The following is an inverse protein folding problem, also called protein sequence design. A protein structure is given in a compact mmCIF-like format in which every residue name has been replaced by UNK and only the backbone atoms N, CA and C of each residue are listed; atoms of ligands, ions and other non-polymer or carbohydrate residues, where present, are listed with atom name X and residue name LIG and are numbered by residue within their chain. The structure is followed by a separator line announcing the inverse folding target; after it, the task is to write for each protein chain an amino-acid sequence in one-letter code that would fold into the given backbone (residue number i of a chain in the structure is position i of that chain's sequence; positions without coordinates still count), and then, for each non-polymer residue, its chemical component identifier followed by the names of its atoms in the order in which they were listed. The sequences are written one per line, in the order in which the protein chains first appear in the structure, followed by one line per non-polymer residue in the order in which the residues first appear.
data_IF_269654290116
#
_entry.id   IF_269654290116
#
_cell.length_a   1.000
_cell.length_b   1.000
_cell.length_c   1.000
_cell.angle_alpha   90.00
_cell.angle_beta   90.00
_cell.angle_gamma   90.00
#
_symmetry.space_group_name_H-M   'P 1'
#
loop_
_entity.id
_entity.type
_entity.pdbx_description
1 polymer ?
#
# COMPACT_ATOMS: atom_id res chain seq x y z
N UNK A 1 35.93 -34.92 -27.51
CA UNK A 1 35.74 -33.89 -26.74
C UNK A 1 35.36 -32.93 -27.50
N UNK A 2 34.05 -32.42 -28.06
CA UNK A 2 33.75 -31.05 -28.78
C UNK A 2 32.41 -30.61 -27.81
N UNK A 3 32.34 -29.86 -27.12
CA UNK A 3 31.50 -29.05 -26.40
C UNK A 3 31.32 -27.29 -27.09
N UNK A 4 29.76 -27.42 -27.71
CA UNK A 4 29.28 -26.17 -28.19
C UNK A 4 27.76 -25.92 -27.60
N UNK A 5 28.36 -24.89 -26.11
CA UNK A 5 27.17 -24.19 -25.80
C UNK A 5 26.41 -23.47 -26.83
N UNK A 6 25.76 -23.92 -27.49
CA UNK A 6 24.66 -22.51 -27.94
C UNK A 6 23.70 -22.48 -26.86
N UNK A 7 23.99 -21.13 -26.06
CA UNK A 7 23.44 -20.46 -25.60
C UNK A 7 22.08 -19.38 -26.94
N UNK A 8 20.70 -19.83 -26.64
CA UNK A 8 19.85 -19.06 -27.09
C UNK A 8 19.63 -17.82 -26.33
N UNK A 9 20.20 -16.80 -25.90
CA UNK A 9 19.54 -15.70 -25.28
C UNK A 9 18.20 -15.20 -25.91
N UNK A 10 16.93 -15.71 -25.64
CA UNK A 10 15.59 -14.84 -26.37
C UNK A 10 15.78 -13.69 -25.81
N UNK A 11 15.80 -12.43 -26.55
CA UNK A 11 16.04 -11.37 -25.91
C UNK A 11 13.96 -11.21 -26.35
N UNK A 12 12.86 -11.43 -25.33
CA UNK A 12 11.67 -11.14 -24.77
C UNK A 12 11.72 -9.46 -25.03
N UNK A 13 11.36 -9.13 -25.83
CA UNK A 13 11.37 -7.43 -26.19
C UNK A 13 9.81 -7.20 -25.26
N UNK A 14 9.57 -6.60 -24.29
CA UNK A 14 8.67 -6.29 -23.35
C UNK A 14 8.21 -4.67 -23.93
N UNK A 15 7.56 -4.92 -25.09
CA UNK A 15 6.94 -3.92 -25.55
C UNK A 15 5.97 -3.34 -24.23
N UNK A 16 6.13 -2.35 -23.64
CA UNK A 16 5.19 -1.68 -22.82
C UNK A 16 4.44 -0.81 -23.16
N UNK A 17 3.41 -1.03 -24.32
CA UNK A 17 2.26 -0.06 -24.27
C UNK A 17 1.89 1.03 -22.96
N UNK A 18 2.30 2.43 -23.07
CA UNK A 18 2.08 3.34 -22.75
C UNK A 18 0.66 3.59 -22.89
N UNK A 19 -0.30 2.92 -22.29
CA UNK A 19 -1.85 3.08 -22.34
C UNK A 19 -1.67 4.68 -21.20
N UNK A 20 -1.65 6.09 -21.61
CA UNK A 20 -2.12 7.19 -21.00
C UNK A 20 -3.24 6.87 -20.59
N UNK A 21 -3.94 6.23 -19.84
CA UNK A 21 -5.15 6.14 -19.46
C UNK A 21 -5.26 7.71 -18.46
N UNK A 22 -6.08 8.94 -19.02
CA UNK A 22 -6.49 9.95 -18.97
C UNK A 22 -7.58 9.67 -17.56
N UNK A 23 -7.02 9.58 -16.53
CA UNK A 23 -8.29 9.61 -14.99
C UNK A 23 -8.02 11.21 -15.24
N UNK A 24 -9.72 11.39 -15.20
CA UNK A 24 -10.38 12.76 -15.24
C UNK A 24 -10.04 12.63 -13.72
N UNK A 25 -9.22 13.42 -12.83
CA UNK A 25 -9.15 14.00 -11.70
C UNK A 25 -10.42 13.95 -11.09
N UNK A 26 -11.83 13.65 -10.98
CA UNK A 26 -12.92 14.04 -10.21
C UNK A 26 -12.51 14.36 -8.97
N UNK A 27 -12.46 15.99 -8.21
CA UNK A 27 -12.49 15.96 -7.21
C UNK A 27 -13.55 15.31 -6.15
N UNK A 28 -13.73 14.63 -5.72
CA UNK A 28 -14.12 13.49 -4.85
C UNK A 28 -13.65 14.29 -3.47
N UNK A 29 -14.39 15.32 -2.93
CA UNK A 29 -13.94 15.93 -1.32
C UNK A 29 -14.42 14.71 -0.78
N UNK A 30 -13.42 13.91 0.18
CA UNK A 30 -13.97 13.18 0.67
C UNK A 30 -14.78 13.47 1.92
N UNK A 31 -16.04 13.14 1.70
CA UNK A 31 -16.86 13.30 2.55
C UNK A 31 -16.19 13.28 4.26
N UNK A 32 -16.12 13.63 5.48
CA UNK A 32 -15.70 13.47 6.68
C UNK A 32 -16.00 12.34 7.09
N UNK A 33 -15.80 11.18 6.43
CA UNK A 33 -16.20 10.09 7.31
C UNK A 33 -15.32 9.84 8.34
N UNK A 34 -16.18 10.07 9.80
CA UNK A 34 -15.75 9.80 10.70
C UNK A 34 -15.37 7.99 10.82
N UNK A 35 -14.23 7.98 9.95
CA UNK A 35 -13.47 6.57 10.35
C UNK A 35 -13.01 6.18 11.61
N UNK A 36 -13.53 6.09 12.49
CA UNK A 36 -12.91 5.40 13.95
C UNK A 36 -12.29 4.69 13.88
N UNK A 37 -11.18 5.03 13.74
CA UNK A 37 -10.05 3.93 12.91
C UNK A 37 -9.37 3.63 14.82
N UNK A 38 -9.86 3.86 15.97
CA UNK A 38 -9.79 3.66 17.20
C UNK A 38 -10.21 1.84 17.89
N UNK A 39 -10.82 1.00 16.83
CA UNK A 39 -10.88 0.01 17.29
C UNK A 39 -10.19 -1.03 16.94
N UNK A 40 -8.88 -1.09 16.93
CA UNK A 40 -8.05 -2.47 17.21
C UNK A 40 -7.93 -3.09 18.13
N UNK A 41 -8.64 -3.31 18.53
CA UNK A 41 -8.38 -4.46 19.51
C UNK A 41 -6.73 -5.22 19.27
N UNK A 42 -6.42 -5.03 20.98
CA UNK A 42 -4.59 -5.58 20.63
C UNK A 42 -4.73 -7.28 19.94
N UNK A 43 -5.62 -7.90 20.07
CA UNK A 43 -5.96 -9.33 19.68
C UNK A 43 -6.91 -9.47 18.00
N UNK A 44 -7.04 -7.81 17.60
CA UNK A 44 -6.97 -7.68 16.37
C UNK A 44 -5.85 -7.42 15.67
N UNK A 45 -5.07 -6.46 16.06
CA UNK A 45 -3.81 -6.39 16.17
C UNK A 45 -2.79 -7.57 15.54
N UNK A 46 -2.14 -8.01 16.53
CA UNK A 46 -1.49 -9.45 16.42
C UNK A 46 -2.58 -10.22 15.40
N UNK A 47 -3.14 -10.39 14.47
CA UNK A 47 -4.16 -11.19 13.87
C UNK A 47 -3.63 -10.64 12.32
N UNK A 48 -3.71 -9.43 12.12
CA UNK A 48 -3.28 -8.65 10.76
C UNK A 48 -1.82 -8.65 10.71
N UNK A 49 -0.79 -8.45 11.60
CA UNK A 49 0.61 -8.92 11.89
C UNK A 49 0.46 -9.93 11.14
N UNK A 50 0.11 -11.39 11.69
CA UNK A 50 0.22 -12.51 11.06
C UNK A 50 -0.14 -12.47 9.85
N UNK A 51 -1.29 -11.74 9.17
CA UNK A 51 -1.79 -12.20 8.26
C UNK A 51 -0.84 -11.77 6.69
N UNK A 52 -0.29 -10.11 7.25
CA UNK A 52 0.55 -9.63 6.58
C UNK A 52 1.89 -10.24 6.15
N UNK A 53 2.32 -11.01 7.45
CA UNK A 53 3.74 -11.79 7.41
C UNK A 53 3.23 -12.99 6.40
N UNK A 54 2.28 -14.01 6.44
CA UNK A 54 2.00 -15.00 5.91
C UNK A 54 2.10 -14.46 4.11
N UNK A 55 1.01 -13.15 4.18
CA UNK A 55 0.69 -12.59 2.22
C UNK A 55 2.44 -11.91 2.05
N UNK A 56 3.61 -12.40 2.23
CA UNK A 56 4.62 -11.84 1.70
C UNK A 56 5.08 -10.17 2.14
N UNK A 57 4.21 -9.90 3.80
CA UNK A 57 4.52 -8.33 3.36
C UNK A 57 5.02 -8.33 4.70
N UNK A 58 6.44 -9.36 5.40
CA UNK A 58 6.98 -9.48 6.56
C UNK A 58 7.46 -7.96 6.92
N UNK A 59 8.26 -7.09 6.12
CA UNK A 59 8.76 -6.03 6.94
C UNK A 59 7.86 -5.05 6.90
N UNK A 60 6.57 -4.82 6.44
CA UNK A 60 5.34 -4.03 6.65
C UNK A 60 4.86 -4.37 7.85
N UNK A 61 4.42 -5.67 8.04
CA UNK A 61 4.31 -6.54 9.24
C UNK A 61 4.91 -6.07 10.60
N UNK A 62 6.24 -6.37 10.59
CA UNK A 62 7.44 -6.28 11.09
C UNK A 62 7.73 -4.36 12.01
N UNK A 63 7.19 -3.61 10.93
CA UNK A 63 7.41 -2.26 10.95
C UNK A 63 5.95 -1.69 12.05
N UNK A 64 4.50 -2.24 11.83
CA UNK A 64 3.55 -2.42 12.48
C UNK A 64 3.48 -2.66 14.23
N UNK A 65 4.45 -4.48 14.19
CA UNK A 65 4.65 -4.50 15.58
C UNK A 65 5.43 -3.51 16.36
N UNK A 66 6.72 -2.65 15.42
CA UNK A 66 7.02 -2.24 16.23
C UNK A 66 7.12 -0.40 16.35
N UNK A 67 6.07 -0.38 15.86
CA UNK A 67 5.63 1.06 15.71
C UNK A 67 6.89 1.76 14.43
N UNK A 68 7.17 1.32 13.55
CA UNK A 68 8.35 2.00 13.05
C UNK A 68 7.16 2.79 11.68
N UNK A 69 6.74 3.53 12.46
CA UNK A 69 5.97 4.14 11.66
C UNK A 69 6.50 5.03 10.39
N UNK A 70 8.07 5.70 10.56
CA UNK A 70 8.62 6.34 9.03
C UNK A 70 8.95 4.92 8.15
N UNK A 71 9.19 3.78 8.25
CA UNK A 71 9.20 2.61 7.43
C UNK A 71 7.80 2.85 6.94
N UNK A 72 6.60 2.31 7.63
CA UNK A 72 4.83 2.43 6.89
C UNK A 72 4.80 3.64 6.55
N UNK A 73 5.25 4.67 6.33
CA UNK A 73 5.18 5.79 5.46
C UNK A 73 6.06 5.96 4.44
N UNK A 74 7.23 5.37 4.05
CA UNK A 74 7.93 5.35 3.43
C UNK A 74 7.29 4.23 2.58
N UNK A 75 7.10 2.90 2.96
CA UNK A 75 6.34 1.62 2.51
C UNK A 75 4.99 2.05 1.37
N UNK A 76 4.30 3.00 2.25
CA UNK A 76 2.86 3.39 1.38
C UNK A 76 3.27 4.53 0.33
N UNK A 77 4.26 5.02 0.23
CA UNK A 77 4.83 6.58 -0.47
C UNK A 77 5.32 5.61 -1.49
N UNK A 78 6.17 4.21 -1.49
CA UNK A 78 6.68 3.81 -2.41
C UNK A 78 5.81 2.22 -3.09
N UNK A 79 4.58 2.22 -2.83
CA UNK A 79 3.88 1.32 -3.42
C UNK A 79 3.35 1.11 -4.50
N UNK A 80 3.76 -0.04 -5.18
CA UNK A 80 2.71 -0.60 -6.72
C UNK A 80 1.73 -0.93 -6.43
N UNK A 81 0.64 -0.39 -7.93
CA UNK A 81 -0.75 -0.46 -7.64
C UNK A 81 -1.16 -1.71 -7.11
N UNK A 82 -0.15 -2.49 -7.80
CA UNK A 82 -0.27 -4.21 -8.06
C UNK A 82 0.08 -4.27 -6.34
N UNK A 83 0.93 -3.82 -5.21
CA UNK A 83 1.16 -4.02 -4.13
C UNK A 83 -0.35 -3.26 -3.18
N UNK A 84 -0.65 -2.30 -3.37
CA UNK A 84 -1.93 -1.70 -3.19
C UNK A 84 -2.84 -2.69 -3.33
N UNK A 85 -3.79 -3.38 -4.53
CA UNK A 85 -4.30 -3.90 -4.89
C UNK A 85 -4.68 -5.10 -3.75
N UNK A 86 -3.12 -6.21 -3.80
CA UNK A 86 -2.11 -7.41 -3.51
C UNK A 86 -3.09 -6.84 -1.54
N UNK A 87 -3.15 -5.94 -1.25
CA UNK A 87 -3.42 -5.38 0.36
C UNK A 87 -4.52 -5.12 0.56
N UNK A 88 -5.64 -4.93 -0.52
CA UNK A 88 -7.02 -5.12 -0.36
C UNK A 88 -7.94 -6.50 -0.95
N UNK A 89 -7.29 -7.04 -1.17
CA UNK A 89 -7.68 -8.46 -1.39
C UNK A 89 -7.12 -9.28 0.16
N UNK A 90 -5.83 -8.56 0.48
CA UNK A 90 -5.53 -9.36 1.59
C UNK A 90 -6.76 -9.16 3.13
N UNK A 91 -7.23 -7.63 2.76
CA UNK A 91 -7.82 -7.12 4.13
C UNK A 91 -9.53 -7.90 3.95
N UNK A 92 -10.29 -7.96 2.35
CA UNK A 92 -11.14 -8.34 1.95
C UNK A 92 -11.58 -9.75 2.69
N UNK A 93 -10.32 -10.97 2.14
CA UNK A 93 -10.25 -11.86 2.31
C UNK A 93 -10.14 -12.51 3.66
N UNK A 94 -9.20 -11.53 4.74
CA UNK A 94 -9.20 -12.18 6.28
C UNK A 94 -9.87 -11.71 7.54
N UNK A 95 -11.13 -11.57 7.21
CA UNK A 95 -11.77 -10.46 8.13
C UNK A 95 -11.82 -8.78 8.59
N UNK A 96 -11.50 -8.12 7.65
CA UNK A 96 -11.25 -6.84 7.20
C UNK A 96 -11.52 -6.53 6.53
N UNK A 97 -12.81 -7.34 5.56
CA UNK A 97 -13.29 -6.57 4.52
C UNK A 97 -13.86 -5.11 4.56
N UNK A 98 -14.52 -4.34 5.70
CA UNK A 98 -14.70 -2.92 5.84
C UNK A 98 -13.68 -2.03 5.32
N UNK A 99 -12.33 -2.40 6.40
CA UNK A 99 -10.98 -1.80 5.66
C UNK A 99 -10.51 -2.38 4.20
N UNK A 100 -11.14 -3.42 3.63
CA UNK A 100 -10.35 -3.48 2.27
C UNK A 100 -11.42 -2.76 1.33
N UNK A 101 -12.62 -2.65 1.92
CA UNK A 101 -13.26 -1.88 0.71
C UNK A 101 -13.00 -0.44 1.19
N UNK A 102 -12.97 0.27 2.07
CA UNK A 102 -12.59 1.74 2.39
C UNK A 102 -11.18 1.83 1.62
N UNK A 103 -10.26 0.70 1.46
CA UNK A 103 -8.72 0.86 0.63
C UNK A 103 -9.21 1.23 -0.83
N UNK A 104 -10.38 0.32 -1.37
CA UNK A 104 -10.86 -0.01 -2.88
C UNK A 104 -11.73 1.35 -2.89
N UNK A 105 -12.07 1.79 -2.14
CA UNK A 105 -13.10 3.08 -2.72
C UNK A 105 -12.26 4.48 -2.92
N UNK A 106 -10.91 4.38 -2.78
CA UNK A 106 -10.22 5.30 -2.49
C UNK A 106 -8.95 5.31 -3.42
N UNK A 107 -8.66 5.80 -3.93
CA UNK A 107 -7.52 5.97 -5.00
C UNK A 107 -5.79 5.48 -3.78
N UNK A 108 -4.86 5.09 -4.48
CA UNK A 108 -3.67 5.15 -3.23
C UNK A 108 -2.88 6.58 -3.02
N UNK A 109 -3.10 7.46 -3.91
CA UNK A 109 -2.73 8.83 -4.02
C UNK A 109 -3.40 9.56 -2.58
N UNK A 110 -5.10 8.90 -2.24
CA UNK A 110 -5.92 9.86 -1.46
C UNK A 110 -5.79 8.72 -0.24
N UNK A 111 -5.24 7.57 0.34
CA UNK A 111 -5.11 7.07 1.07
C UNK A 111 -3.51 7.40 1.86
N UNK A 112 -2.72 8.00 0.72
CA UNK A 112 -1.66 8.12 1.14
C UNK A 112 -1.91 9.62 1.85
N UNK A 113 -2.56 10.51 1.39
CA UNK A 113 -2.77 11.70 2.11
C UNK A 113 -3.60 11.22 3.40
N UNK A 114 -4.70 10.71 3.49
CA UNK A 114 -5.09 9.82 4.72
C UNK A 114 -4.26 9.33 5.94
N UNK A 115 -3.31 9.04 5.59
CA UNK A 115 -2.45 8.01 6.39
C UNK A 115 -1.68 9.40 6.67
N UNK A 116 -0.84 10.28 6.14
CA UNK A 116 -0.16 10.82 6.60
C UNK A 116 -1.16 11.80 7.59
N UNK A 117 -2.37 12.33 7.13
CA UNK A 117 -2.69 12.86 7.82
C UNK A 117 -2.86 11.91 9.66
N UNK A 118 -3.44 11.23 9.28
CA UNK A 118 -3.41 10.08 10.70
C UNK A 118 -2.40 10.19 11.65
N UNK A 119 -1.11 10.30 10.76
CA UNK A 119 0.62 10.07 11.68
C UNK A 119 0.34 11.77 11.89
N UNK A 120 -0.40 12.59 11.59
CA UNK A 120 -0.50 13.78 12.20
C UNK A 120 1.01 14.71 11.51
N UNK A 121 1.27 15.04 10.17
CA UNK A 121 1.62 16.32 9.78
C UNK A 121 3.45 15.76 9.81
N UNK A 122 3.96 14.93 9.82
CA UNK A 122 5.35 15.32 9.98
C UNK A 122 6.03 15.98 8.73
N UNK A 123 5.52 16.81 8.68
CA UNK A 123 5.94 18.48 7.88
C UNK A 123 4.72 20.00 8.00
N UNK A 124 5.16 20.36 9.52
CA UNK A 124 4.73 21.50 9.02
C UNK A 124 5.70 21.87 8.34
N UNK A 125 5.57 22.67 7.41
CA UNK A 125 6.66 22.93 6.35
C UNK A 125 6.50 24.63 6.09
N UNK A 126 7.42 25.34 6.50
CA UNK A 126 7.58 26.66 6.57
C UNK A 126 7.43 27.45 7.91
N UNK A 127 8.30 28.39 8.76
CA UNK A 127 9.11 29.52 8.00
C UNK A 127 8.16 30.19 7.24
N UNK A 128 7.65 31.20 8.46
CA UNK A 128 7.44 32.40 8.21
C UNK A 128 6.26 33.46 9.54
N UNK A 129 7.46 33.79 10.18
CA UNK A 129 7.36 35.14 10.79
C UNK A 129 8.08 35.14 11.63
#
# INVERSE_FOLDING_TARGET
MKKRFLALIGTTVLTIGLVKIAYAKEDIYPNKSNVNLSMMSEKNKNSMINIMKENGFKNVANAMENRDFKYMSEFMNNMTDEQYNKMIDIMKNNGYESMGRMMESVDKEVMINMHSSMMGKGSAQDSQQ
#
